data_IF_641047872990
#
_entry.id   IF_641047872990
#
_cell.length_a   1.000
_cell.length_b   1.000
_cell.length_c   1.000
_cell.angle_alpha   90.00
_cell.angle_beta   90.00
_cell.angle_gamma   90.00
#
_symmetry.space_group_name_H-M   'P 1'
#
loop_
_entity.id
_entity.type
_entity.pdbx_description
1 polymer ?
#
# COMPACT_ATOMS: atom_id res chain seq x y z
N UNK A 1 -3.87 -22.61 3.60
CA UNK A 1 -4.61 -21.64 2.61
C UNK A 1 -3.96 -20.22 2.73
N UNK A 2 -3.76 -19.92 1.58
CA UNK A 2 -2.82 -18.12 1.94
C UNK A 2 -3.75 -16.88 1.99
N UNK A 3 -3.58 -16.02 2.19
CA UNK A 3 -4.40 -14.78 2.21
C UNK A 3 -3.60 -14.30 1.07
N UNK A 4 -4.31 -14.33 -0.31
CA UNK A 4 -3.15 -13.55 -1.48
C UNK A 4 -4.27 -11.90 -2.14
N UNK A 5 -3.77 -10.94 -2.08
CA UNK A 5 -4.32 -9.76 -2.79
C UNK A 5 -3.77 -9.72 -4.40
N UNK A 6 -4.65 -9.03 -5.06
CA UNK A 6 -4.02 -7.89 -5.89
C UNK A 6 -4.09 -6.75 -5.92
N UNK A 7 -3.09 -5.70 -6.52
CA UNK A 7 -2.73 -4.47 -6.16
C UNK A 7 -2.20 -4.01 -6.87
N UNK A 8 -2.82 -2.53 -7.23
CA UNK A 8 -2.48 -1.38 -7.61
C UNK A 8 -1.34 -0.44 -6.92
N UNK A 9 -0.08 -0.59 -7.60
CA UNK A 9 0.74 0.37 -6.91
C UNK A 9 1.02 1.62 -8.15
N UNK A 10 1.08 3.22 -7.88
CA UNK A 10 1.18 4.42 -8.47
C UNK A 10 2.40 4.79 -7.97
N UNK A 11 3.38 4.85 -8.99
CA UNK A 11 4.38 6.22 -8.97
C UNK A 11 4.11 7.43 -9.21
N UNK A 12 3.92 8.24 -7.90
CA UNK A 12 3.81 9.35 -7.65
C UNK A 12 4.34 10.14 -6.30
N UNK A 13 4.41 10.97 -5.70
CA UNK A 13 5.40 11.84 -5.15
C UNK A 13 4.81 11.02 -3.54
N UNK A 14 3.70 10.13 -3.43
CA UNK A 14 3.38 9.68 -2.74
C UNK A 14 3.37 8.05 -3.11
N UNK A 15 3.70 7.42 -2.84
CA UNK A 15 3.44 5.56 -2.69
C UNK A 15 2.06 5.83 -2.38
N UNK A 16 1.10 5.07 -4.10
CA UNK A 16 -0.02 4.71 -3.38
C UNK A 16 -0.56 3.34 -3.63
N UNK A 17 -0.80 2.37 -2.46
CA UNK A 17 -1.09 0.99 -3.17
C UNK A 17 -2.58 1.50 -3.35
N UNK A 18 -3.60 0.51 -3.99
CA UNK A 18 -4.62 0.28 -3.87
C UNK A 18 -5.25 -1.11 -3.70
N UNK A 19 -5.81 -1.59 -3.72
CA UNK A 19 -6.24 -3.19 -2.92
C UNK A 19 -7.94 -3.58 -4.22
N UNK A 20 -7.21 -4.20 -5.31
CA UNK A 20 -8.08 -4.63 -6.24
C UNK A 20 -9.00 -5.68 -5.65
N UNK A 21 -8.39 -6.94 -5.35
CA UNK A 21 -9.26 -7.86 -5.10
C UNK A 21 -8.16 -8.34 -3.66
N UNK A 22 -9.36 -9.01 -2.19
CA UNK A 22 -8.37 -9.70 -1.26
C UNK A 22 -9.13 -10.78 -0.81
N UNK A 23 -8.32 -11.67 -0.17
CA UNK A 23 -8.90 -12.80 0.93
C UNK A 23 -9.36 -13.95 -0.23
N UNK A 24 -7.93 -14.18 -1.61
CA UNK A 24 -8.02 -14.71 -2.13
C UNK A 24 -6.96 -16.20 -1.76
N UNK A 25 -7.38 -17.72 -1.84
CA UNK A 25 -6.99 -18.38 -0.99
C UNK A 25 -6.03 -19.17 -1.42
N UNK A 26 -5.49 -19.29 -2.74
CA UNK A 26 -4.53 -19.92 -3.26
C UNK A 26 -4.05 -18.60 -4.27
N UNK A 27 -2.58 -18.66 -5.02
CA UNK A 27 -1.62 -18.28 -5.78
C UNK A 27 -2.54 -18.23 -7.13
N UNK A 28 -2.98 -19.40 -7.71
CA UNK A 28 -3.50 -19.25 -8.77
C UNK A 28 -4.73 -18.50 -8.95
N UNK A 29 -5.52 -18.42 -7.63
CA UNK A 29 -6.92 -17.43 -7.70
C UNK A 29 -6.39 -16.04 -7.82
N UNK A 30 -5.33 -15.60 -6.99
CA UNK A 30 -4.57 -14.27 -7.61
C UNK A 30 -4.33 -14.16 -8.76
N UNK A 31 -3.18 -14.93 -9.52
CA UNK A 31 -2.56 -14.61 -10.62
C UNK A 31 -3.92 -14.86 -11.83
N UNK A 32 -5.31 -15.83 -11.50
CA UNK A 32 -6.18 -15.50 -12.40
C UNK A 32 -7.53 -14.23 -12.45
N UNK A 33 -7.13 -13.31 -11.09
CA UNK A 33 -7.82 -11.85 -11.01
C UNK A 33 -7.09 -11.10 -10.96
N UNK A 34 -5.84 -11.24 -11.07
CA UNK A 34 -4.61 -10.34 -11.62
C UNK A 34 -4.61 -10.23 -13.28
N UNK A 35 -4.85 -11.53 -13.99
CA UNK A 35 -5.28 -11.10 -15.01
C UNK A 35 -6.53 -10.96 -15.80
N UNK A 36 -7.33 -11.01 -15.13
CA UNK A 36 -8.32 -10.05 -14.98
C UNK A 36 -8.51 -8.84 -14.94
N UNK A 37 -7.98 -8.23 -13.98
CA UNK A 37 -7.75 -6.57 -13.74
C UNK A 37 -6.95 -6.17 -14.40
N UNK A 38 -6.23 -6.64 -15.74
CA UNK A 38 -4.94 -5.82 -16.48
C UNK A 38 -6.07 -5.58 -17.59
N UNK A 39 -7.16 -6.06 -17.55
CA UNK A 39 -8.45 -5.68 -18.88
C UNK A 39 -9.56 -4.77 -18.09
N UNK A 40 -9.63 -4.89 -16.72
CA UNK A 40 -10.62 -4.00 -16.07
C UNK A 40 -10.57 -2.88 -15.33
N UNK A 41 -9.05 -2.96 -14.87
CA UNK A 41 -9.32 -2.01 -14.25
C UNK A 41 -8.94 -0.39 -14.82
N UNK A 42 -9.54 0.25 -13.84
CA UNK A 42 -9.77 1.73 -14.10
C UNK A 42 -9.46 2.13 -12.91
N UNK A 43 -8.45 3.55 -13.34
CA UNK A 43 -7.78 4.38 -12.03
C UNK A 43 -9.04 5.42 -11.20
N UNK A 44 -9.35 5.25 -10.30
CA UNK A 44 -10.45 5.92 -9.23
C UNK A 44 -10.69 7.73 -10.03
N UNK A 45 -9.70 7.82 -10.37
CA UNK A 45 -9.72 9.19 -11.22
C UNK A 45 -10.63 9.79 -12.38
N UNK A 46 -11.37 8.49 -13.07
CA UNK A 46 -12.30 8.69 -14.13
C UNK A 46 -11.68 8.78 -15.45
N UNK A 47 -10.55 8.49 -15.71
CA UNK A 47 -10.05 8.50 -17.18
C UNK A 47 -10.69 8.20 -18.11
N UNK A 48 -11.11 8.69 -19.01
CA UNK A 48 -11.57 8.57 -20.71
C UNK A 48 -10.51 8.01 -21.58
N UNK A 49 -10.56 6.99 -21.04
CA UNK A 49 -9.23 5.68 -21.71
C UNK A 49 -9.36 5.85 -23.44
N UNK A 50 -8.11 6.44 -23.94
CA UNK A 50 -8.45 6.38 -25.37
C UNK A 50 -7.39 4.75 -25.80
N UNK A 51 -6.23 4.88 -25.03
CA UNK A 51 -5.28 3.63 -25.44
C UNK A 51 -5.01 2.62 -23.83
N UNK A 52 -4.77 1.74 -24.27
CA UNK A 52 -4.03 1.07 -22.96
C UNK A 52 -2.75 0.18 -23.67
N UNK A 53 -2.13 0.08 -23.35
CA UNK A 53 -0.54 -0.58 -22.95
C UNK A 53 -0.28 -1.20 -21.39
N UNK A 54 -0.44 -2.82 -21.90
CA UNK A 54 -0.03 -3.98 -20.61
C UNK A 54 1.52 -4.36 -21.02
N UNK A 55 2.42 -4.19 -20.20
CA UNK A 55 3.35 -5.01 -20.59
C UNK A 55 4.05 -6.00 -19.14
N UNK A 56 4.31 -7.20 -19.63
CA UNK A 56 4.95 -8.09 -18.49
C UNK A 56 6.74 -7.87 -17.84
N UNK A 57 6.51 -7.74 -16.52
CA UNK A 57 7.95 -7.48 -16.38
C UNK A 57 9.00 -8.78 -16.46
N UNK A 58 9.73 -8.89 -17.07
CA UNK A 58 10.74 -10.27 -17.19
C UNK A 58 10.30 -10.78 -16.32
N UNK A 59 10.37 -12.50 -15.98
CA UNK A 59 10.71 -13.50 -15.01
C UNK A 59 9.70 -12.91 -14.01
N UNK A 60 8.62 -12.01 -13.84
CA UNK A 60 7.09 -11.85 -12.96
C UNK A 60 6.17 -12.04 -13.13
N UNK A 61 4.91 -12.08 -12.54
CA UNK A 61 3.57 -11.91 -12.66
C UNK A 61 3.83 -11.06 -12.17
N UNK A 62 4.15 -9.71 -12.85
CA UNK A 62 4.24 -8.33 -12.41
C UNK A 62 4.05 -8.03 -13.44
N UNK A 63 2.96 -6.34 -13.96
CA UNK A 63 2.41 -5.73 -15.35
C UNK A 63 2.33 -4.47 -15.11
N UNK A 64 3.24 -3.45 -15.98
CA UNK A 64 3.19 -2.01 -15.96
C UNK A 64 1.59 -2.37 -17.06
N UNK A 65 1.17 -1.29 -16.43
CA UNK A 65 -0.32 -0.79 -17.27
C UNK A 65 -0.63 0.38 -17.33
N UNK A 66 -0.06 1.12 -18.53
CA UNK A 66 -0.38 2.22 -19.10
C UNK A 66 -1.50 3.12 -19.71
N UNK A 67 -1.92 3.72 -19.19
CA UNK A 67 -3.57 4.18 -19.85
C UNK A 67 -3.16 5.64 -20.08
N UNK A 68 -3.34 5.65 -21.76
CA UNK A 68 -3.39 6.92 -22.30
C UNK A 68 -4.47 7.65 -22.65
N UNK A 69 -4.98 9.09 -21.83
CA UNK A 69 -6.26 9.56 -22.27
C UNK A 69 -6.07 10.76 -22.66
N UNK A 70 -7.08 11.36 -23.31
CA UNK A 70 -7.66 12.48 -23.71
C UNK A 70 -6.55 13.57 -23.58
N UNK A 71 -6.43 13.69 -22.54
CA UNK A 71 -4.96 14.85 -21.85
C UNK A 71 -4.60 14.54 -20.86
N UNK A 72 -4.35 12.65 -20.73
CA UNK A 72 -3.44 12.70 -19.26
C UNK A 72 -3.39 11.37 -19.39
N UNK A 73 -1.99 10.68 -19.43
CA UNK A 73 -1.14 9.70 -19.15
C UNK A 73 -1.58 9.07 -17.47
N UNK A 74 -1.36 7.34 -17.47
CA UNK A 74 -1.87 7.63 -15.62
C UNK A 74 -0.94 5.99 -16.07
N UNK A 75 0.44 5.70 -15.21
CA UNK A 75 0.72 4.54 -14.98
C UNK A 75 0.67 3.93 -13.85
N UNK A 76 0.75 2.15 -13.70
CA UNK A 76 0.39 1.94 -12.35
C UNK A 76 1.17 0.28 -12.75
N UNK A 77 1.11 -0.42 -11.22
CA UNK A 77 2.20 -1.23 -11.54
C UNK A 77 1.05 -2.21 -10.75
N UNK A 78 0.03 -3.62 -11.89
CA UNK A 78 -0.29 -4.37 -11.36
C UNK A 78 0.19 -5.98 -10.53
N UNK A 79 0.26 -6.27 -9.47
CA UNK A 79 1.29 -7.57 -9.39
C UNK A 79 0.07 -8.17 -7.48
N UNK A 80 0.26 -9.22 -7.58
CA UNK A 80 -0.28 -10.16 -6.45
C UNK A 80 0.98 -10.22 -5.51
N UNK A 81 0.36 -10.17 -3.98
CA UNK A 81 0.80 -9.77 -2.77
C UNK A 81 0.40 -11.31 -1.86
N UNK A 82 0.85 -11.94 -0.85
CA UNK A 82 0.34 -12.92 0.35
C UNK A 82 0.74 -11.88 1.44
N UNK A 83 -0.54 -11.97 2.23
CA UNK A 83 -0.75 -11.38 3.87
C UNK A 83 0.39 -12.71 4.39
N UNK A 84 1.28 -12.48 4.92
CA UNK A 84 2.37 -13.01 5.67
C UNK A 84 1.34 -13.16 6.98
N UNK A 85 2.06 -11.70 7.33
CA UNK A 85 1.60 -11.51 8.83
C UNK A 85 0.09 -10.24 8.71
N UNK A 86 -0.32 -10.35 10.01
CA UNK A 86 -1.41 -9.62 10.03
C UNK A 86 -1.49 -9.09 11.51
N UNK A 87 -1.34 -7.40 12.15
CA UNK A 87 -0.46 -6.97 13.42
C UNK A 87 -1.78 -6.69 14.24
N UNK A 88 -3.38 -7.15 13.71
CA UNK A 88 -4.82 -7.44 14.20
C UNK A 88 -4.84 -8.63 15.26
N UNK A 89 -3.82 -9.22 15.19
CA UNK A 89 -3.55 -10.51 15.53
C UNK A 89 -3.21 -10.11 17.71
N UNK A 90 -3.88 -10.62 18.35
CA UNK A 90 -3.74 -9.81 19.73
C UNK A 90 -2.70 -9.22 19.94
N UNK A 91 -1.11 -10.44 19.88
CA UNK A 91 0.27 -10.06 20.09
C UNK A 91 0.89 -9.26 19.48
N UNK A 92 0.38 -8.03 18.82
CA UNK A 92 1.06 -7.39 18.84
C UNK A 92 0.44 -5.81 19.29
N UNK A 93 -0.72 -5.75 19.65
CA UNK A 93 -1.56 -4.98 20.11
C UNK A 93 -1.03 -4.25 22.07
N UNK A 94 -0.47 -5.98 22.33
CA UNK A 94 0.16 -5.73 23.54
C UNK A 94 1.62 -5.18 23.28
N UNK A 95 2.54 -5.13 22.05
CA UNK A 95 3.29 -4.66 21.76
C UNK A 95 3.29 -2.94 22.25
N UNK A 96 2.27 -2.10 21.35
CA UNK A 96 2.09 -1.21 20.92
C UNK A 96 1.70 -0.73 22.59
N UNK A 97 1.10 -1.01 23.64
CA UNK A 97 0.99 -0.69 24.63
C UNK A 97 2.20 -0.62 25.39
N UNK A 98 3.37 -0.89 25.27
CA UNK A 98 4.14 -1.03 25.83
C UNK A 98 5.55 0.09 25.71
N UNK A 99 5.17 0.54 24.35
CA UNK A 99 5.77 2.07 24.04
C UNK A 99 5.22 3.04 24.13
N UNK A 100 4.06 2.96 25.31
CA UNK A 100 3.29 4.48 25.31
C UNK A 100 3.99 4.65 27.09
N UNK A 101 4.38 3.44 27.79
CA UNK A 101 4.79 3.50 29.01
C UNK A 101 6.10 4.28 29.84
N UNK A 102 6.71 4.59 28.47
CA UNK A 102 7.94 5.20 29.60
C UNK A 102 7.96 6.86 28.65
N UNK A 103 6.71 8.06 29.35
CA UNK A 103 7.64 8.78 29.97
C UNK A 103 8.01 9.12 31.24
N UNK A 104 9.67 8.41 30.96
CA UNK A 104 10.32 9.51 32.20
C UNK A 104 10.35 11.01 32.13
N UNK A 105 9.56 11.10 33.18
CA UNK A 105 9.65 12.94 33.69
C UNK A 105 11.23 13.25 33.63
N UNK A 106 11.82 13.14 32.67
CA UNK A 106 13.56 14.37 33.24
C UNK A 106 12.63 15.57 33.75
N UNK A 107 12.81 15.55 34.95
CA UNK A 107 13.06 16.82 36.22
C UNK A 107 13.68 17.55 35.06
N UNK A 108 13.49 19.21 34.71
CA UNK A 108 14.48 20.07 33.94
C UNK A 108 14.47 20.81 35.34
N UNK A 109 16.02 21.43 35.50
CA UNK A 109 15.93 22.60 36.59
C UNK A 109 15.63 23.84 37.31
N UNK A 110 15.23 23.66 37.82
CA UNK A 110 14.80 24.66 38.79
C UNK A 110 15.29 26.71 38.28
N UNK A 111 15.22 27.24 37.13
CA UNK A 111 15.81 28.56 36.96
C UNK A 111 14.71 28.66 38.45
N UNK A 112 15.76 29.51 39.31
CA UNK A 112 16.26 30.54 40.45
C UNK A 112 15.84 31.70 40.41
N UNK A 113 15.01 32.70 39.92
CA UNK A 113 15.43 33.94 39.59
C UNK A 113 15.75 34.40 41.09
N UNK A 114 16.80 35.23 41.05
CA UNK A 114 16.93 35.73 42.76
C UNK A 114 16.50 37.80 42.23
N UNK A 115 15.89 37.68 43.85
CA UNK A 115 15.43 39.01 43.50
C UNK A 115 16.55 39.94 43.55
N UNK A 116 16.20 41.12 43.17
CA UNK A 116 17.70 42.27 43.07
C UNK A 116 17.20 43.21 42.34
N UNK A 117 16.93 44.36 42.82
CA UNK A 117 17.12 46.37 42.38
C UNK A 117 16.61 46.74 40.94
#
# INVERSE_FOLDING_TARGET
MGNWVVIAEYYSDVCRTEFICRGLETKDQALKALRAALHTYVPSKHIVEKRRQVYRFAGQETYLVVIKGKLTEWECTLRIAELVSDSTDPAVAKRAQRDDGVAEVADGPQDRIPPGC
#
